data_IF_956073682197
#
_entry.id   IF_956073682197
#
_cell.length_a   1.000
_cell.length_b   1.000
_cell.length_c   1.000
_cell.angle_alpha   90.00
_cell.angle_beta   90.00
_cell.angle_gamma   90.00
#
_symmetry.space_group_name_H-M   'P 1'
#
loop_
_entity.id
_entity.type
_entity.pdbx_description
1 polymer ?
#
# COMPACT_ATOMS: atom_id res chain seq x y z
N UNK A 1 12.75 -19.02 20.23
CA UNK A 1 12.50 -18.61 18.83
C UNK A 1 12.05 -17.51 18.53
N UNK A 2 12.69 -16.15 17.54
CA UNK A 2 11.90 -15.18 17.67
C UNK A 2 10.77 -14.96 16.69
N UNK A 3 10.05 -14.11 16.43
CA UNK A 3 8.99 -14.20 16.24
C UNK A 3 8.80 -13.77 14.97
N UNK A 4 9.95 -13.42 13.95
CA UNK A 4 9.94 -13.03 12.38
C UNK A 4 9.78 -14.34 11.59
N UNK A 5 10.08 -15.33 12.22
CA UNK A 5 10.85 -16.51 11.56
C UNK A 5 10.20 -17.75 12.10
N UNK A 6 9.51 -17.78 13.22
CA UNK A 6 8.33 -18.51 13.92
C UNK A 6 7.19 -18.76 12.59
N UNK A 7 6.76 -20.26 12.58
CA UNK A 7 5.79 -20.44 12.06
C UNK A 7 4.56 -19.76 12.36
N UNK A 8 4.19 -18.55 12.46
CA UNK A 8 2.61 -18.07 13.27
C UNK A 8 1.40 -19.45 12.94
N UNK A 9 1.36 -19.98 13.77
CA UNK A 9 -0.13 -21.04 13.84
C UNK A 9 -1.22 -20.70 13.09
N UNK A 10 -1.75 -21.51 11.98
CA UNK A 10 -2.57 -21.33 11.38
C UNK A 10 -2.45 -20.18 10.06
N UNK A 11 -1.62 -19.43 9.84
CA UNK A 11 -0.88 -18.97 8.94
C UNK A 11 -0.94 -19.55 7.44
N UNK A 12 -0.59 -20.73 7.09
CA UNK A 12 -0.33 -21.63 6.04
C UNK A 12 -1.77 -21.71 5.63
N UNK A 13 -2.50 -22.45 6.75
CA UNK A 13 -3.91 -22.91 6.56
C UNK A 13 -5.09 -21.16 6.01
N UNK A 14 -4.71 -20.32 6.05
CA UNK A 14 -5.50 -19.29 6.22
C UNK A 14 -5.19 -18.84 4.79
N UNK A 15 -3.85 -18.27 4.12
CA UNK A 15 -3.77 -18.85 3.21
C UNK A 15 -3.75 -19.28 2.00
N UNK A 16 -3.83 -20.84 2.28
CA UNK A 16 -3.98 -21.55 1.50
C UNK A 16 -6.00 -21.66 0.94
N UNK A 17 -6.65 -21.26 1.77
CA UNK A 17 -8.04 -20.83 2.22
C UNK A 17 -8.07 -20.01 1.16
N UNK A 18 -7.73 -18.59 1.53
CA UNK A 18 -7.80 -17.69 0.18
C UNK A 18 -7.45 -17.87 -0.94
N UNK A 19 -6.08 -18.96 -1.28
CA UNK A 19 -5.94 -19.05 -2.35
C UNK A 19 -6.64 -20.09 -2.98
N UNK A 20 -7.20 -21.00 -2.37
CA UNK A 20 -8.36 -21.81 -3.14
C UNK A 20 -9.51 -20.80 -3.39
N UNK A 21 -10.16 -19.91 -2.54
CA UNK A 21 -11.26 -18.78 -2.88
C UNK A 21 -10.56 -18.30 -4.42
N UNK A 22 -9.21 -17.68 -4.36
CA UNK A 22 -9.06 -16.85 -5.67
C UNK A 22 -8.79 -17.95 -7.16
N UNK A 23 -8.91 -19.05 -7.06
CA UNK A 23 -8.81 -19.93 -7.71
C UNK A 23 -9.89 -20.28 -8.11
N UNK A 24 -11.03 -20.20 -7.75
CA UNK A 24 -12.59 -20.17 -7.95
C UNK A 24 -13.26 -19.00 -9.00
N UNK A 25 -12.13 -17.88 -8.40
CA UNK A 25 -12.47 -16.70 -9.14
C UNK A 25 -12.01 -17.16 -10.50
N UNK A 26 -10.83 -17.71 -10.75
CA UNK A 26 -10.00 -17.43 -12.14
C UNK A 26 -11.14 -18.51 -13.22
N UNK A 27 -11.84 -19.30 -12.49
CA UNK A 27 -12.33 -20.10 -13.47
C UNK A 27 -14.42 -19.67 -13.65
N UNK A 28 -14.32 -18.48 -12.68
CA UNK A 28 -15.72 -17.87 -12.45
C UNK A 28 -16.74 -18.81 -11.78
N UNK A 29 -17.92 -17.85 -11.32
CA UNK A 29 -18.86 -18.54 -10.65
C UNK A 29 -19.60 -18.72 -11.13
N UNK A 30 -20.18 -18.65 -11.87
CA UNK A 30 -20.98 -18.89 -12.68
C UNK A 30 -22.21 -20.50 -12.98
N UNK A 31 -20.84 -20.83 -13.31
CA UNK A 31 -20.82 -22.20 -13.94
C UNK A 31 -19.54 -23.03 -13.00
N UNK A 32 -19.50 -22.71 -11.68
CA UNK A 32 -18.53 -23.64 -11.42
C UNK A 32 -18.46 -25.09 -11.30
N UNK A 33 -17.05 -25.57 -11.60
CA UNK A 33 -16.80 -27.43 -11.97
C UNK A 33 -17.05 -27.88 -10.48
N UNK A 34 -16.94 -29.04 -10.90
CA UNK A 34 -17.32 -29.65 -9.54
C UNK A 34 -15.74 -29.79 -9.01
N UNK A 35 -14.70 -29.52 -9.71
CA UNK A 35 -13.10 -29.58 -8.42
C UNK A 35 -13.09 -28.03 -7.82
N UNK A 36 -13.76 -27.06 -8.17
CA UNK A 36 -13.62 -25.81 -7.34
C UNK A 36 -14.98 -25.63 -6.59
N UNK A 37 -15.87 -26.52 -6.30
CA UNK A 37 -16.87 -26.45 -5.35
C UNK A 37 -16.20 -26.74 -3.83
N UNK A 38 -15.29 -27.84 -3.78
CA UNK A 38 -14.27 -27.84 -2.91
C UNK A 38 -13.72 -26.73 -2.33
N UNK A 39 -13.15 -25.80 -3.14
CA UNK A 39 -12.13 -25.12 -3.19
C UNK A 39 -12.75 -23.74 -1.91
N UNK A 40 -14.56 -23.59 -2.42
CA UNK A 40 -15.59 -22.53 -1.78
C UNK A 40 -15.74 -23.05 0.01
N UNK A 41 -15.45 -24.18 0.06
CA UNK A 41 -15.65 -24.93 1.51
C UNK A 41 -14.50 -24.65 2.13
N UNK A 42 -13.33 -24.51 1.75
CA UNK A 42 -12.24 -24.01 2.24
C UNK A 42 -12.75 -22.84 3.17
N UNK A 43 -12.53 -21.57 2.23
CA UNK A 43 -12.74 -20.67 2.66
C UNK A 43 -14.29 -20.71 4.20
N UNK A 44 -15.01 -21.62 4.00
CA UNK A 44 -16.23 -21.65 4.69
C UNK A 44 -15.47 -22.27 6.05
N UNK A 45 -14.92 -22.95 5.67
CA UNK A 45 -13.93 -23.98 7.26
C UNK A 45 -13.28 -22.46 7.80
N UNK A 46 -12.10 -21.60 7.17
CA UNK A 46 -11.45 -21.26 7.64
C UNK A 46 -12.34 -19.90 8.60
N UNK A 47 -13.87 -19.74 8.40
CA UNK A 47 -14.40 -18.40 9.16
C UNK A 47 -15.31 -19.20 9.84
N UNK A 48 -15.69 -20.14 10.39
CA UNK A 48 -16.69 -21.30 10.60
C UNK A 48 -16.89 -21.11 12.13
N UNK A 49 -15.57 -20.46 13.23
CA UNK A 49 -15.72 -19.67 14.11
C UNK A 49 -16.36 -18.62 14.58
N UNK A 50 -16.53 -18.01 13.30
CA UNK A 50 -16.35 -16.08 13.06
C UNK A 50 -18.07 -15.85 13.35
N UNK A 51 -18.55 -14.75 13.42
CA UNK A 51 -19.36 -13.99 13.21
C UNK A 51 -20.32 -14.63 11.72
N UNK A 52 -19.38 -14.44 11.07
CA UNK A 52 -19.36 -14.79 9.47
C UNK A 52 -20.14 -16.06 9.02
N UNK A 53 -20.02 -17.11 10.11
CA UNK A 53 -19.67 -18.58 9.27
C UNK A 53 -21.57 -18.62 8.53
N UNK A 54 -22.32 -18.54 9.13
CA UNK A 54 -23.72 -18.96 8.53
C UNK A 54 -23.85 -18.27 7.00
N UNK A 55 -23.86 -17.11 6.96
CA UNK A 55 -23.85 -16.00 6.06
C UNK A 55 -22.77 -16.81 5.05
N UNK A 56 -21.80 -16.89 4.94
CA UNK A 56 -20.74 -17.07 4.39
C UNK A 56 -20.90 -19.02 3.90
N UNK A 57 -21.57 -19.69 4.59
CA UNK A 57 -21.86 -21.04 4.62
C UNK A 57 -22.98 -21.01 3.29
N UNK A 58 -23.94 -19.71 3.68
CA UNK A 58 -25.15 -19.98 2.41
C UNK A 58 -24.80 -19.13 1.42
N UNK A 59 -23.69 -18.39 1.24
CA UNK A 59 -23.04 -17.49 -0.02
C UNK A 59 -22.24 -18.75 -0.92
N UNK A 60 -21.57 -19.80 0.18
CA UNK A 60 -20.43 -20.72 -0.55
C UNK A 60 -21.18 -21.46 -1.23
N UNK A 61 -22.36 -22.14 -0.74
CA UNK A 61 -23.65 -22.64 -1.22
C UNK A 61 -23.90 -22.01 -2.28
N UNK A 62 -24.46 -21.31 -2.62
CA UNK A 62 -25.28 -20.59 -3.48
C UNK A 62 -24.40 -20.54 -4.75
N UNK A 63 -22.85 -19.90 -4.63
CA UNK A 63 -21.82 -20.06 -4.98
C UNK A 63 -21.99 -21.16 -6.24
N UNK A 64 -21.41 -22.45 -5.14
CA UNK A 64 -21.30 -23.66 -5.65
C UNK A 64 -22.28 -24.21 -7.05
N UNK A 65 -23.34 -23.48 -6.56
CA UNK A 65 -24.80 -23.96 -7.10
C UNK A 65 -24.54 -22.82 -8.75
N UNK A 66 -23.94 -21.90 -8.78
CA UNK A 66 -24.14 -20.90 -9.57
C UNK A 66 -25.13 -19.92 -9.86
N UNK A 67 -25.74 -20.02 -8.45
CA UNK A 67 -27.21 -19.28 -8.31
C UNK A 67 -26.73 -18.19 -7.34
N UNK A 68 -25.66 -17.43 -7.01
CA UNK A 68 -25.49 -16.76 -5.87
C UNK A 68 -25.79 -15.36 -6.65
N UNK A 69 -26.41 -14.43 -6.24
CA UNK A 69 -26.64 -13.18 -6.23
C UNK A 69 -25.39 -12.11 -5.99
N UNK A 70 -25.46 -10.71 -6.14
CA UNK A 70 -24.42 -9.48 -5.84
C UNK A 70 -24.40 -9.34 -4.13
N UNK A 71 -25.15 -10.15 -3.31
CA UNK A 71 -25.00 -10.00 -1.76
C UNK A 71 -24.45 -11.26 -1.21
N UNK A 72 -24.36 -12.38 -1.99
CA UNK A 72 -23.31 -13.54 -1.66
C UNK A 72 -21.91 -13.08 -2.10
N UNK A 73 -21.92 -12.52 -3.21
CA UNK A 73 -20.45 -12.20 -3.72
C UNK A 73 -19.51 -10.96 -2.58
N UNK A 74 -20.72 -9.89 -1.88
CA UNK A 74 -19.94 -9.58 -1.00
C UNK A 74 -19.84 -9.81 0.50
N UNK A 75 -20.53 -11.07 0.46
CA UNK A 75 -20.42 -11.66 1.66
C UNK A 75 -19.25 -12.56 1.61
N UNK A 76 -18.62 -13.29 -0.01
CA UNK A 76 -17.79 -13.80 0.16
C UNK A 76 -16.10 -13.18 0.38
N UNK A 77 -16.05 -11.93 -0.62
CA UNK A 77 -15.21 -11.01 -0.33
C UNK A 77 -15.00 -10.16 0.97
N UNK A 78 -16.08 -9.91 1.80
CA UNK A 78 -15.92 -9.98 3.34
C UNK A 78 -15.02 -11.33 3.97
N UNK A 79 -15.47 -12.01 3.66
CA UNK A 79 -15.12 -13.70 4.17
C UNK A 79 -13.43 -13.59 4.23
N UNK A 80 -13.24 -13.36 2.64
CA UNK A 80 -12.14 -13.19 2.10
C UNK A 80 -10.51 -11.96 3.21
N UNK A 81 -11.45 -11.45 2.53
CA UNK A 81 -10.76 -10.12 3.66
C UNK A 81 -10.50 -9.96 5.10
N UNK A 82 -11.61 -10.73 5.62
CA UNK A 82 -11.45 -11.05 7.41
C UNK A 82 -10.32 -11.90 7.37
N UNK A 83 -10.25 -13.09 6.69
CA UNK A 83 -9.31 -13.92 7.02
C UNK A 83 -7.65 -13.44 6.11
N UNK A 84 -7.53 -12.37 5.49
CA UNK A 84 -6.33 -11.70 5.32
C UNK A 84 -6.24 -10.35 6.09
N UNK A 85 -7.60 -9.94 7.47
CA UNK A 85 -7.45 -9.14 8.43
C UNK A 85 -6.73 -9.94 9.24
N UNK A 86 -7.14 -11.07 9.87
CA UNK A 86 -6.50 -12.20 10.58
C UNK A 86 -5.01 -12.31 10.72
N UNK A 87 -4.69 -12.91 9.02
CA UNK A 87 -3.44 -12.77 8.69
C UNK A 87 -2.47 -11.48 9.02
N UNK A 88 -2.96 -10.36 8.44
CA UNK A 88 -2.53 -8.93 8.79
C UNK A 88 -2.25 -9.13 10.57
N UNK A 89 -3.06 -8.97 11.50
CA UNK A 89 -2.95 -9.10 12.70
C UNK A 89 -2.35 -9.83 13.44
N UNK A 90 -1.85 -10.87 12.67
CA UNK A 90 -0.88 -12.02 13.24
C UNK A 90 0.36 -11.45 13.24
N UNK A 91 0.58 -11.67 11.49
CA UNK A 91 1.71 -11.19 11.35
C UNK A 91 2.23 -9.50 12.02
N UNK A 92 1.43 -8.99 11.80
CA UNK A 92 1.35 -7.28 12.99
C UNK A 92 1.92 -7.84 14.58
N UNK A 93 1.37 -8.32 15.12
CA UNK A 93 1.58 -9.16 16.39
C UNK A 93 3.35 -9.23 16.50
N UNK A 94 3.23 -9.79 15.58
CA UNK A 94 5.04 -10.71 15.44
C UNK A 94 5.91 -9.40 15.37
N UNK A 95 5.89 -8.52 14.48
CA UNK A 95 6.62 -7.52 14.69
C UNK A 95 6.39 -6.39 15.37
N UNK A 96 5.49 -6.27 16.39
CA UNK A 96 5.54 -5.60 17.04
C UNK A 96 6.12 -5.91 18.55
N UNK A 97 6.01 -7.90 18.57
CA UNK A 97 6.86 -8.32 19.99
C UNK A 97 8.28 -8.16 20.01
N UNK A 98 9.31 -8.28 18.21
CA UNK A 98 10.31 -7.90 17.71
C UNK A 98 11.21 -6.48 18.14
N UNK A 99 10.30 -5.56 17.75
CA UNK A 99 10.26 -4.27 18.13
C UNK A 99 9.96 -3.42 19.04
N UNK A 100 9.24 -4.23 19.99
CA UNK A 100 8.74 -4.52 21.85
C UNK A 100 7.97 -2.58 21.32
N UNK A 101 6.95 -2.72 20.12
CA UNK A 101 6.40 -1.61 19.65
C UNK A 101 5.23 -1.68 20.21
N UNK A 102 4.50 -0.56 21.25
CA UNK A 102 3.24 -0.70 21.61
C UNK A 102 2.00 -0.20 20.29
N UNK A 103 0.80 -0.82 20.20
CA UNK A 103 0.01 -0.38 19.40
C UNK A 103 -1.22 0.25 20.31
N UNK A 104 -1.70 1.59 19.34
CA UNK A 104 -2.88 2.21 19.94
C UNK A 104 -4.13 1.03 19.78
N UNK A 105 -5.02 1.28 20.78
CA UNK A 105 -6.22 0.66 20.49
C UNK A 105 -7.11 0.96 20.04
N UNK A 106 -7.92 1.07 19.17
CA UNK A 106 -9.00 1.59 17.98
C UNK A 106 -10.28 1.79 18.72
N UNK A 107 -10.51 2.83 18.86
CA UNK A 107 -11.92 3.20 19.29
C UNK A 107 -12.86 2.45 18.68
N UNK A 108 -14.37 1.89 19.06
CA UNK A 108 -15.37 1.67 17.27
C UNK A 108 -15.59 2.34 17.29
N UNK A 109 -15.81 3.27 16.06
CA UNK A 109 -17.11 3.88 15.89
C UNK A 109 -18.33 3.58 15.10
N UNK A 110 -19.42 4.69 15.99
CA UNK A 110 -20.62 4.37 15.38
C UNK A 110 -21.01 4.35 13.70
N UNK A 111 -21.46 3.05 13.10
CA UNK A 111 -21.50 2.85 11.97
C UNK A 111 -22.48 4.30 11.08
N UNK A 112 -21.87 4.46 10.16
CA UNK A 112 -22.39 5.55 9.89
C UNK A 112 -23.88 4.86 8.57
N UNK A 113 -24.92 4.80 8.70
CA UNK A 113 -26.28 5.04 7.84
C UNK A 113 -25.79 6.12 6.57
N UNK A 114 -25.66 5.47 5.64
CA UNK A 114 -25.95 6.30 4.32
C UNK A 114 -26.73 6.19 3.32
N UNK A 115 -27.44 6.52 2.67
CA UNK A 115 -28.20 6.03 1.41
C UNK A 115 -27.36 5.51 0.30
N UNK A 116 -27.84 4.43 -0.60
CA UNK A 116 -27.53 4.25 -1.53
C UNK A 116 -26.92 4.45 -2.78
N UNK A 117 -25.88 4.86 -3.37
CA UNK A 117 -25.84 5.98 -4.53
C UNK A 117 -25.99 5.08 -5.69
N UNK A 118 -26.88 5.16 -6.40
CA UNK A 118 -27.05 4.63 -7.98
C UNK A 118 -25.50 4.12 -8.73
N UNK A 119 -24.40 4.59 -8.68
CA UNK A 119 -23.35 4.72 -9.01
C UNK A 119 -22.29 3.27 -8.28
N UNK A 120 -23.21 2.92 -6.83
CA UNK A 120 -21.64 2.21 -5.72
C UNK A 120 -23.05 0.41 -6.89
N UNK A 121 -24.39 0.90 -6.61
CA UNK A 121 -25.15 -0.77 -6.89
C UNK A 121 -24.29 -0.57 -8.54
N UNK A 122 -24.51 0.33 -9.40
CA UNK A 122 -23.31 -0.05 -10.80
C UNK A 122 -21.74 -0.68 -10.61
N UNK A 123 -21.04 -0.25 -9.87
CA UNK A 123 -20.01 -0.82 -9.57
C UNK A 123 -20.20 -2.15 -9.34
N UNK A 124 -20.99 -2.53 -8.54
CA UNK A 124 -21.31 -4.04 -7.43
C UNK A 124 -21.99 -4.84 -8.87
N UNK A 125 -22.44 -4.44 -9.69
CA UNK A 125 -22.93 -5.27 -10.36
C UNK A 125 -22.00 -5.97 -11.56
N UNK A 126 -21.18 -4.54 -11.92
CA UNK A 126 -20.13 -4.86 -12.59
C UNK A 126 -18.72 -5.82 -12.26
N UNK A 127 -18.72 -5.56 -10.96
CA UNK A 127 -17.61 -6.40 -10.06
C UNK A 127 -18.72 -8.01 -9.95
N UNK A 128 -19.84 -8.22 -9.65
CA UNK A 128 -20.34 -9.12 -9.68
C UNK A 128 -20.22 -10.02 -11.44
N UNK A 129 -20.39 -9.29 -12.19
CA UNK A 129 -20.18 -10.13 -13.53
C UNK A 129 -19.03 -10.26 -13.84
N UNK A 130 -17.91 -9.43 -13.22
CA UNK A 130 -16.27 -10.49 -13.22
C UNK A 130 -16.12 -11.70 -12.68
N UNK A 131 -16.80 -11.82 -11.44
CA UNK A 131 -17.17 -13.07 -10.48
C UNK A 131 -17.81 -14.05 -11.33
N UNK A 132 -18.64 -13.72 -11.57
CA UNK A 132 -19.69 -14.79 -12.83
C UNK A 132 -18.70 -15.27 -13.71
N UNK A 133 -18.28 -14.16 -14.61
CA UNK A 133 -17.47 -14.47 -15.80
C UNK A 133 -15.74 -15.47 -15.18
N UNK A 134 -15.24 -14.88 -14.18
CA UNK A 134 -13.90 -15.63 -14.00
C UNK A 134 -12.96 -15.02 -14.34
N UNK A 135 -12.05 -14.82 -14.04
CA UNK A 135 -10.53 -14.27 -14.74
C UNK A 135 -10.58 -14.96 -16.16
N UNK A 136 -10.44 -15.89 -16.35
CA UNK A 136 -10.34 -17.10 -17.88
C UNK A 136 -11.47 -16.21 -18.48
N UNK A 137 -12.50 -16.20 -18.45
CA UNK A 137 -13.88 -14.99 -19.63
C UNK A 137 -13.46 -13.69 -20.03
N UNK A 138 -12.34 -13.12 -19.16
CA UNK A 138 -12.75 -11.28 -19.48
C UNK A 138 -12.35 -11.44 -21.05
N UNK A 139 -13.01 -10.65 -21.12
CA UNK A 139 -12.59 -9.67 -22.61
C UNK A 139 -12.50 -8.15 -23.03
N UNK A 140 -12.67 -7.29 -23.51
CA UNK A 140 -12.16 -6.12 -23.75
C UNK A 140 -14.01 -5.47 -23.73
N UNK A 141 -15.28 -6.10 -23.70
CA UNK A 141 -16.35 -5.70 -23.41
C UNK A 141 -16.36 -5.44 -22.02
N UNK A 142 -16.41 -6.60 -21.16
CA UNK A 142 -16.35 -6.61 -19.93
C UNK A 142 -15.26 -5.84 -19.06
N UNK A 143 -14.18 -5.63 -19.28
CA UNK A 143 -13.15 -5.04 -19.23
C UNK A 143 -13.56 -3.25 -19.06
N UNK A 144 -13.88 -3.15 -20.26
CA UNK A 144 -14.71 -1.59 -20.58
C UNK A 144 -15.53 -1.29 -19.99
N UNK A 145 -16.49 -2.37 -19.48
CA UNK A 145 -17.65 -1.95 -18.87
C UNK A 145 -17.71 -0.63 -17.34
N UNK A 146 -16.37 -0.19 -16.92
CA UNK A 146 -16.02 0.34 -15.67
C UNK A 146 -15.88 1.74 -16.18
N UNK A 147 -15.78 2.16 -17.59
CA UNK A 147 -15.19 3.17 -17.74
C UNK A 147 -16.67 4.35 -17.95
N UNK A 148 -17.47 4.06 -18.00
CA UNK A 148 -18.60 5.21 -17.56
C UNK A 148 -18.96 5.32 -16.21
N UNK A 149 -18.71 4.38 -15.11
CA UNK A 149 -19.15 3.92 -13.73
C UNK A 149 -17.88 5.07 -12.99
N UNK A 150 -16.65 4.66 -13.53
CA UNK A 150 -15.63 5.78 -13.12
C UNK A 150 -15.66 6.98 -13.48
N UNK A 151 -16.12 7.40 -14.69
CA UNK A 151 -16.76 8.65 -15.33
C UNK A 151 -17.09 9.12 -14.75
N UNK A 152 -18.74 9.05 -13.95
CA UNK A 152 -19.37 9.38 -13.26
C UNK A 152 -19.13 9.24 -11.72
N UNK A 153 -18.42 8.70 -11.32
CA UNK A 153 -17.38 8.92 -9.75
C UNK A 153 -16.87 9.58 -9.61
N UNK A 154 -15.81 10.09 -10.17
CA UNK A 154 -14.77 11.15 -10.43
C UNK A 154 -14.75 12.68 -9.73
N UNK A 155 -15.95 13.01 -10.08
CA UNK A 155 -16.45 14.18 -9.52
C UNK A 155 -16.78 14.23 -8.58
N UNK A 156 -17.00 13.23 -7.42
CA UNK A 156 -18.36 13.36 -6.17
C UNK A 156 -16.47 13.18 -5.43
N UNK A 157 -16.04 13.66 -4.26
CA UNK A 157 -14.83 13.64 -3.79
C UNK A 157 -15.30 12.07 -2.50
N UNK A 158 -16.34 11.92 -2.31
CA UNK A 158 -16.71 10.66 -1.59
C UNK A 158 -16.42 9.04 -2.39
N UNK A 159 -16.19 9.29 -3.76
CA UNK A 159 -16.50 8.07 -4.43
C UNK A 159 -15.03 8.27 -5.00
N UNK A 160 -14.20 8.99 -5.25
CA UNK A 160 -13.34 9.17 -5.77
C UNK A 160 -12.31 7.76 -5.20
N UNK A 161 -12.05 7.47 -3.73
CA UNK A 161 -11.41 6.31 -3.63
C UNK A 161 -11.77 5.03 -3.99
N UNK A 162 -13.30 4.78 -4.72
CA UNK A 162 -13.18 3.46 -5.24
C UNK A 162 -13.14 3.78 -6.88
N UNK A 163 -13.54 5.06 -6.98
CA UNK A 163 -13.13 5.10 -8.96
C UNK A 163 -11.70 4.90 -9.21
N UNK A 164 -11.16 5.68 -8.78
CA UNK A 164 -9.41 5.41 -8.63
C UNK A 164 -8.90 3.91 -8.79
N UNK A 165 -9.65 2.93 -7.67
CA UNK A 165 -9.70 1.61 -7.43
C UNK A 165 -9.79 0.68 -8.89
N UNK A 166 -11.50 1.22 -9.31
CA UNK A 166 -12.02 0.95 -10.10
C UNK A 166 -10.95 1.07 -11.56
N UNK A 167 -10.73 2.02 -11.67
CA UNK A 167 -9.78 2.92 -12.98
C UNK A 167 -8.57 1.44 -13.19
N UNK A 168 -7.95 1.40 -12.28
CA UNK A 168 -6.75 0.66 -12.18
C UNK A 168 -7.09 -0.68 -12.13
N UNK A 169 -7.96 -1.26 -11.60
CA UNK A 169 -8.17 -2.67 -12.01
C UNK A 169 -8.73 -2.77 -13.63
N UNK A 170 -9.28 -2.08 -13.93
CA UNK A 170 -10.35 -2.11 -15.34
C UNK A 170 -8.69 -1.96 -16.38
N UNK A 171 -8.09 -0.78 -16.00
CA UNK A 171 -6.65 -0.63 -17.10
C UNK A 171 -5.68 -2.23 -16.59
N UNK A 172 -6.14 -2.80 -15.97
CA UNK A 172 -4.70 -4.38 -15.80
C UNK A 172 -5.56 -5.42 -16.47
N UNK A 173 -6.79 -5.77 -16.05
CA UNK A 173 -7.79 -6.49 -16.83
C UNK A 173 -7.62 -6.27 -18.43
N UNK A 174 -8.42 -4.86 -18.72
CA UNK A 174 -7.46 -4.53 -20.38
C UNK A 174 -6.39 -4.99 -20.87
N UNK A 175 -5.62 -4.45 -20.72
CA UNK A 175 -4.33 -5.35 -20.66
C UNK A 175 -3.30 -6.48 -20.67
N UNK A 176 -4.93 -7.16 -20.21
CA UNK A 176 -4.80 -8.58 -19.95
C UNK A 176 -5.52 -9.38 -20.78
N UNK A 177 -6.43 -8.59 -22.01
CA UNK A 177 -7.66 -9.27 -22.21
C UNK A 177 -7.03 -9.65 -23.88
N UNK A 178 -7.43 -11.07 -24.49
CA UNK A 178 -8.38 -11.87 -23.39
C UNK A 178 -7.81 -13.21 -22.34
N UNK A 179 -8.46 -12.91 -21.85
CA UNK A 179 -8.00 -13.64 -20.55
C UNK A 179 -8.07 -15.01 -20.43
N UNK A 180 -8.25 -15.85 -21.66
CA UNK A 180 -8.08 -17.10 -21.53
C UNK A 180 -6.76 -17.41 -22.60
N UNK A 181 -6.09 -16.47 -23.30
CA UNK A 181 -4.92 -16.28 -23.82
C UNK A 181 -3.62 -15.71 -22.50
N UNK A 182 -4.06 -15.83 -21.43
CA UNK A 182 -2.81 -15.34 -20.51
C UNK A 182 -2.02 -17.10 -19.76
N UNK A 183 -0.79 -16.72 -20.24
CA UNK A 183 -0.19 -17.77 -19.35
C UNK A 183 -0.15 -18.08 -18.00
N UNK A 184 -0.46 -16.62 -17.43
CA UNK A 184 -0.70 -17.06 -15.92
C UNK A 184 -1.29 -15.48 -15.20
N UNK A 185 -2.23 -16.19 -14.52
CA UNK A 185 -3.50 -15.38 -14.14
C UNK A 185 -3.03 -14.41 -12.74
N UNK A 186 -2.51 -13.38 -12.46
CA UNK A 186 -2.19 -12.85 -10.78
C UNK A 186 -3.57 -13.03 -10.03
N UNK A 187 -3.71 -14.36 -9.45
CA UNK A 187 -4.91 -14.49 -8.92
C UNK A 187 -5.32 -13.97 -7.56
N UNK A 188 -4.06 -13.98 -6.70
CA UNK A 188 -4.23 -13.22 -5.23
C UNK A 188 -4.43 -12.04 -5.52
N UNK A 189 -3.55 -11.17 -6.49
CA UNK A 189 -3.72 -9.49 -6.85
C UNK A 189 -5.17 -9.11 -7.44
N UNK A 190 -5.39 -9.89 -8.06
CA UNK A 190 -6.60 -9.57 -8.76
C UNK A 190 -8.17 -9.91 -7.48
N UNK A 191 -7.66 -10.99 -6.96
CA UNK A 191 -8.83 -11.26 -6.01
C UNK A 191 -8.63 -10.24 -4.65
N UNK A 192 -7.51 -9.64 -4.44
CA UNK A 192 -7.53 -8.72 -3.16
C UNK A 192 -8.38 -7.55 -4.29
N UNK A 193 -8.19 -6.83 -5.52
CA UNK A 193 -8.33 -5.56 -5.97
C UNK A 193 -10.06 -5.83 -5.73
N UNK A 194 -11.07 -7.16 -6.30
CA UNK A 194 -11.86 -7.32 -6.62
C UNK A 194 -12.43 -7.36 -5.72
N UNK A 195 -12.31 -8.28 -4.37
CA UNK A 195 -12.69 -8.16 -2.57
C UNK A 195 -12.60 -6.35 -2.12
N UNK A 196 -11.55 -5.60 -2.33
CA UNK A 196 -11.36 -3.96 -1.75
C UNK A 196 -12.67 -3.47 -2.30
N UNK A 197 -12.99 -3.54 -3.99
CA UNK A 197 -13.75 -2.78 -4.98
C UNK A 197 -14.83 -2.92 -4.46
N UNK A 198 -15.30 -4.07 -4.09
CA UNK A 198 -16.64 -5.00 -3.94
C UNK A 198 -17.32 -4.51 -2.04
N UNK A 199 -16.09 -4.45 -1.17
CA UNK A 199 -16.70 -4.33 -0.08
C UNK A 199 -17.01 -2.47 -0.29
N UNK A 200 -16.05 -1.80 -0.60
CA UNK A 200 -16.33 -0.17 -0.96
C UNK A 200 -17.37 0.38 -1.64
N UNK A 201 -18.15 -0.62 -2.19
CA UNK A 201 -19.86 -0.63 -2.86
C UNK A 201 -20.27 -0.29 -2.19
N UNK A 202 -20.41 -1.05 -0.91
CA UNK A 202 -21.09 -1.29 0.38
C UNK A 202 -21.42 0.28 1.46
N UNK A 203 -22.63 0.90 1.33
CA UNK A 203 -22.71 1.73 2.32
C UNK A 203 -21.86 2.46 3.74
N UNK A 204 -20.59 3.45 3.67
CA UNK A 204 -20.21 3.29 5.20
C UNK A 204 -18.99 2.85 5.26
N UNK A 205 -18.73 1.91 3.82
CA UNK A 205 -17.54 1.73 3.75
C UNK A 205 -16.11 2.07 3.49
N UNK A 206 -16.74 3.05 2.75
CA UNK A 206 -15.57 4.19 2.04
C UNK A 206 -15.61 5.61 2.72
N UNK A 207 -16.45 5.47 3.88
CA UNK A 207 -16.41 6.03 5.03
C UNK A 207 -14.93 6.99 5.34
N UNK A 208 -15.47 8.38 5.55
CA UNK A 208 -13.42 9.10 5.96
C UNK A 208 -13.01 8.90 7.54
N UNK A 209 -12.14 8.26 7.74
CA UNK A 209 -11.44 8.62 8.89
C UNK A 209 -12.15 9.59 9.79
N UNK A 210 -12.47 9.62 10.42
CA UNK A 210 -12.17 10.79 11.95
C UNK A 210 -10.80 11.38 11.59
N UNK A 211 -11.04 12.25 11.79
CA UNK A 211 -9.52 13.50 11.78
C UNK A 211 -9.51 14.08 12.76
N UNK A 212 -8.46 13.89 13.38
CA UNK A 212 -8.13 14.88 14.37
C UNK A 212 -7.09 15.46 13.87
N UNK A 213 -6.19 16.60 15.03
CA UNK A 213 -5.44 17.40 14.78
C UNK A 213 -4.06 17.63 15.48
N UNK A 214 -3.02 17.35 14.23
CA UNK A 214 -1.28 16.86 15.29
C UNK A 214 -0.74 18.37 14.96
N UNK A 215 -0.71 19.05 16.57
CA UNK A 215 0.19 19.87 16.57
C UNK A 215 1.90 19.17 17.22
N UNK A 216 2.59 19.58 16.94
CA UNK A 216 4.14 19.06 17.30
C UNK A 216 5.13 19.23 16.30
N UNK A 217 6.38 17.89 16.65
CA UNK A 217 7.67 17.97 15.74
C UNK A 217 7.46 16.69 14.95
N UNK A 218 7.53 16.67 13.76
CA UNK A 218 7.00 15.37 12.73
C UNK A 218 9.12 15.15 12.19
N UNK A 219 9.39 13.85 12.23
CA UNK A 219 10.56 13.58 12.95
C UNK A 219 10.96 12.33 11.37
N UNK A 220 11.34 13.35 9.80
CA UNK A 220 11.25 12.27 8.75
C UNK A 220 12.20 10.76 9.07
N UNK A 221 11.73 9.94 8.52
CA UNK A 221 12.51 8.88 8.86
C UNK A 221 13.30 8.24 7.24
N UNK A 222 12.43 8.91 6.23
CA UNK A 222 12.38 8.20 5.10
C UNK A 222 11.42 8.11 3.91
N UNK A 223 11.50 7.75 2.69
CA UNK A 223 10.38 7.89 2.27
C UNK A 223 9.94 6.83 0.58
N UNK A 224 8.90 5.88 0.51
CA UNK A 224 8.62 5.04 -0.36
C UNK A 224 7.70 5.53 -1.52
N UNK A 225 8.39 5.23 -2.87
CA UNK A 225 7.84 5.89 -3.92
C UNK A 225 7.11 4.94 -5.16
N UNK A 226 5.66 5.33 -4.80
CA UNK A 226 4.60 4.40 -5.74
C UNK A 226 4.63 5.29 -6.94
N UNK A 227 5.06 4.44 -7.98
CA UNK A 227 4.81 4.41 -9.65
C UNK A 227 3.54 3.93 -10.01
N UNK A 228 2.81 4.23 -10.63
CA UNK A 228 1.49 3.51 -11.06
C UNK A 228 1.59 4.44 -12.59
N UNK A 229 0.82 3.31 -13.52
CA UNK A 229 0.64 4.37 -15.27
C UNK A 229 0.14 5.10 -15.47
N UNK A 230 -0.56 5.77 -14.55
CA UNK A 230 -1.46 6.83 -14.55
C UNK A 230 -1.69 7.83 -12.97
N UNK A 231 -0.60 7.58 -12.27
CA UNK A 231 -0.12 8.23 -10.88
C UNK A 231 0.90 7.83 -10.64
N UNK A 232 1.44 8.96 -9.08
CA UNK A 232 2.85 8.52 -8.59
C UNK A 232 2.31 9.02 -7.17
N UNK A 233 2.65 8.34 -6.59
CA UNK A 233 2.60 8.81 -4.65
C UNK A 233 3.79 8.59 -4.22
N UNK A 234 4.56 9.79 -3.32
CA UNK A 234 5.15 10.09 -2.69
C UNK A 234 5.08 9.17 -0.90
N UNK A 235 5.48 8.77 -0.60
CA UNK A 235 4.61 8.33 1.43
C UNK A 235 6.03 8.61 1.56
N UNK A 236 6.15 9.72 2.48
CA UNK A 236 7.05 9.69 3.53
C UNK A 236 6.59 9.31 5.09
N UNK A 237 7.36 8.12 5.40
CA UNK A 237 7.24 7.74 6.67
C UNK A 237 8.18 8.14 7.91
N UNK A 238 7.66 9.02 8.95
CA UNK A 238 8.23 9.33 10.21
C UNK A 238 7.67 9.58 11.72
N UNK A 239 8.19 9.66 12.58
CA UNK A 239 7.56 9.86 13.71
C UNK A 239 7.40 11.22 14.17
N UNK A 240 6.12 11.00 14.78
CA UNK A 240 5.70 12.70 15.45
C UNK A 240 5.67 12.68 16.95
N UNK A 241 6.64 13.45 17.13
CA UNK A 241 6.04 13.80 18.59
C UNK A 241 5.52 15.23 18.61
N UNK A 242 4.18 14.83 19.57
CA UNK A 242 3.15 15.20 19.95
C UNK A 242 3.71 16.42 20.96
N UNK A 243 3.02 18.08 20.62
CA UNK A 243 3.75 19.42 21.44
C UNK A 243 2.87 19.35 23.07
N UNK A 244 1.80 18.37 23.22
CA UNK A 244 1.12 17.97 24.48
C UNK A 244 2.58 17.36 25.63
N UNK A 245 3.63 16.29 24.52
CA UNK A 245 4.81 15.88 25.51
C UNK A 245 4.19 14.31 25.62
N UNK A 246 2.87 14.05 24.84
CA UNK A 246 2.39 12.64 24.96
C UNK A 246 3.55 11.73 24.25
N UNK A 247 3.40 10.32 23.81
CA UNK A 247 4.43 9.39 23.52
C UNK A 247 4.33 9.41 21.91
N UNK A 248 5.42 9.78 21.65
CA UNK A 248 5.99 9.93 19.97
C UNK A 248 4.90 9.13 19.27
N UNK A 249 4.61 9.01 18.04
CA UNK A 249 3.65 8.26 16.84
C UNK A 249 4.24 8.14 15.45
N UNK A 250 4.41 6.54 15.16
CA UNK A 250 4.32 6.72 13.82
C UNK A 250 3.53 7.03 13.39
N UNK A 251 3.77 8.08 11.72
CA UNK A 251 2.76 8.22 11.16
C UNK A 251 3.09 8.29 9.80
N UNK A 252 2.73 8.40 8.25
CA UNK A 252 2.90 8.68 7.49
C UNK A 252 2.04 9.91 6.96
N UNK A 253 3.12 11.00 5.75
CA UNK A 253 2.17 12.10 5.19
C UNK A 253 2.91 11.40 3.60
N UNK A 254 1.32 11.52 2.73
CA UNK A 254 1.30 11.06 1.33
C UNK A 254 0.95 12.15 0.23
N UNK A 255 1.69 12.25 -0.68
CA UNK A 255 1.68 12.82 -1.85
C UNK A 255 0.95 12.72 -2.91
N UNK A 256 -0.18 12.55 -3.44
CA UNK A 256 0.16 11.72 -4.81
C UNK A 256 0.04 12.78 -6.18
N UNK A 257 -0.22 12.26 -7.47
CA UNK A 257 -0.04 13.41 -8.61
C UNK A 257 -0.55 12.36 -9.63
N UNK A 258 -1.52 13.10 -10.55
CA UNK A 258 -1.87 12.46 -11.80
C UNK A 258 -0.55 12.34 -12.72
N UNK A 259 -0.16 11.57 -13.55
CA UNK A 259 0.88 11.62 -14.83
C UNK A 259 0.20 10.84 -16.03
N UNK A 260 0.88 10.78 -16.94
CA UNK A 260 0.88 9.81 -17.83
C UNK A 260 1.88 9.20 -17.73
N UNK A 261 1.72 7.64 -18.60
CA UNK A 261 2.45 6.28 -18.54
C UNK A 261 4.22 6.95 -18.71
N UNK A 262 4.12 8.00 -19.92
CA UNK A 262 5.77 8.47 -20.31
C UNK A 262 6.32 8.75 -18.91
N UNK A 263 5.75 9.27 -18.12
CA UNK A 263 6.64 10.13 -17.17
C UNK A 263 6.46 9.01 -15.88
N UNK A 264 8.34 8.85 -15.97
CA UNK A 264 8.96 7.90 -15.42
C UNK A 264 10.24 8.20 -14.80
N UNK A 265 10.34 7.43 -13.32
CA UNK A 265 11.87 8.24 -12.83
C UNK A 265 11.64 9.67 -12.23
N UNK A 266 13.12 9.79 -12.77
CA UNK A 266 13.44 11.54 -12.20
C UNK A 266 12.34 12.67 -12.47
N UNK A 267 11.88 12.21 -13.48
CA UNK A 267 10.52 13.00 -13.88
C UNK A 267 8.95 13.23 -12.58
N UNK A 268 9.41 12.04 -12.21
CA UNK A 268 8.01 11.84 -10.84
C UNK A 268 7.84 12.91 -10.01
N UNK A 269 9.75 13.49 -9.84
CA UNK A 269 9.58 14.42 -8.70
C UNK A 269 9.04 15.98 -9.39
N UNK A 270 9.27 16.20 -10.88
CA UNK A 270 8.65 17.01 -10.99
C UNK A 270 7.07 17.54 -11.23
N UNK A 271 6.35 16.27 -11.30
CA UNK A 271 4.94 15.98 -10.70
C UNK A 271 4.82 16.32 -9.25
N UNK A 272 5.31 16.03 -7.89
CA UNK A 272 5.74 15.84 -6.95
C UNK A 272 5.79 17.27 -5.75
N UNK A 273 6.46 18.14 -6.93
CA UNK A 273 7.17 19.29 -6.38
C UNK A 273 6.24 20.16 -5.86
N UNK A 274 4.58 20.89 -6.37
CA UNK A 274 4.39 21.72 -6.05
C UNK A 274 3.73 21.61 -4.37
N UNK A 275 4.04 20.04 -3.91
CA UNK A 275 4.15 20.17 -2.36
C UNK A 275 5.46 19.85 -1.60
N UNK A 276 6.09 21.23 -1.87
CA UNK A 276 7.79 20.90 -1.59
C UNK A 276 8.16 21.13 0.22
N UNK A 277 7.29 21.77 1.02
CA UNK A 277 7.35 21.48 2.10
C UNK A 277 8.05 20.57 3.17
N UNK A 278 7.41 19.51 2.59
CA UNK A 278 7.70 17.98 3.39
C UNK A 278 8.92 17.41 2.52
N UNK A 279 9.05 17.12 1.11
CA UNK A 279 9.89 16.72 0.51
C UNK A 279 11.33 17.42 0.66
N UNK A 280 11.39 18.95 0.51
CA UNK A 280 12.32 19.92 0.70
C UNK A 280 12.94 19.66 2.20
N UNK A 281 12.29 19.45 3.28
CA UNK A 281 12.89 18.77 4.64
C UNK A 281 13.00 17.50 4.57
N UNK A 282 12.86 16.45 3.76
CA UNK A 282 13.41 15.32 4.00
C UNK A 282 14.86 15.20 3.01
N UNK A 283 14.76 16.19 2.09
CA UNK A 283 15.88 15.80 1.41
C UNK A 283 17.03 16.92 1.75
N UNK A 284 16.67 17.69 2.88
CA UNK A 284 17.50 18.71 3.74
C UNK A 284 17.79 18.13 5.16
N UNK A 285 17.27 17.04 5.31
CA UNK A 285 17.16 16.08 6.55
C UNK A 285 16.89 17.36 7.79
N UNK A 286 15.59 17.61 7.77
CA UNK A 286 14.88 18.60 8.74
C UNK A 286 14.17 17.78 9.58
N UNK A 287 13.56 18.39 10.60
CA UNK A 287 12.29 18.40 11.31
C UNK A 287 11.25 19.32 10.43
N UNK A 288 9.88 18.80 10.77
CA UNK A 288 8.85 19.75 10.84
C UNK A 288 8.09 20.22 11.57
N UNK A 289 7.67 21.70 12.04
CA UNK A 289 7.32 21.88 13.31
C UNK A 289 5.52 21.92 12.11
N UNK A 290 4.46 21.22 13.15
CA UNK A 290 3.53 20.96 12.34
C UNK A 290 1.98 21.92 13.42
N UNK A 291 1.18 22.66 12.73
CA UNK A 291 0.21 23.31 13.16
C UNK A 291 -1.06 22.96 12.96
N UNK A 292 -2.03 21.82 14.01
CA UNK A 292 -2.72 21.37 13.87
C UNK A 292 -3.30 20.73 12.60
N UNK A 293 -1.97 19.82 12.09
CA UNK A 293 -2.15 19.46 10.65
C UNK A 293 -2.87 18.26 11.11
N UNK A 294 -4.06 18.01 10.05
CA UNK A 294 -5.10 16.88 10.19
C UNK A 294 -4.52 15.67 9.99
N UNK A 295 -4.53 14.55 10.95
CA UNK A 295 -4.60 13.40 11.11
C UNK A 295 -5.58 12.38 10.96
N UNK A 296 -5.36 11.31 10.14
CA UNK A 296 -6.24 9.86 10.65
C UNK A 296 -5.99 9.10 11.83
N UNK A 297 -7.13 8.31 12.34
CA UNK A 297 -6.70 7.53 13.54
C UNK A 297 -5.80 6.17 12.84
N UNK A 298 -5.60 6.09 11.14
CA UNK A 298 -4.60 5.41 10.86
C UNK A 298 -3.15 5.45 10.82
N UNK A 299 -3.23 7.04 11.35
CA UNK A 299 -1.87 7.44 11.10
C UNK A 299 -1.10 7.79 10.07
N UNK A 300 -2.27 8.44 9.10
CA UNK A 300 -2.01 9.11 7.70
C UNK A 300 -2.56 10.95 7.89
N UNK A 301 -1.03 11.72 7.77
CA UNK A 301 -1.36 13.08 7.95
C UNK A 301 -1.66 13.03 6.61
N UNK A 302 -3.01 14.55 6.42
CA UNK A 302 -3.28 14.93 5.17
C UNK A 302 -2.38 16.04 5.16
N UNK A 303 -1.77 16.45 3.90
CA UNK A 303 -0.65 17.36 4.32
C UNK A 303 -1.16 18.56 3.89
N UNK A 304 -0.77 19.78 4.52
CA UNK A 304 -1.29 21.35 4.25
C UNK A 304 -0.29 21.76 4.78
N UNK A 305 0.31 22.57 3.54
CA UNK A 305 1.85 23.79 3.79
C UNK A 305 1.31 24.40 4.35
N UNK A 306 0.11 24.93 4.38
CA UNK A 306 -0.03 26.32 5.66
C UNK A 306 0.06 25.71 7.11
N UNK A 307 -0.05 24.78 7.55
CA UNK A 307 0.02 23.84 8.66
C UNK A 307 1.14 23.51 8.96
N UNK A 308 2.23 23.72 7.78
CA UNK A 308 3.61 22.95 8.32
C UNK A 308 4.37 23.83 8.27
N UNK A 309 5.88 23.70 8.74
CA UNK A 309 7.20 24.66 8.16
C UNK A 309 8.41 24.07 9.01
N UNK A 310 9.22 23.94 8.18
CA UNK A 310 10.87 23.49 8.67
C UNK A 310 11.22 24.02 10.00
N UNK A 311 11.80 23.00 10.50
CA UNK A 311 12.21 23.14 11.72
C UNK A 311 13.63 22.77 11.67
N UNK A 312 14.23 22.00 12.94
CA UNK A 312 15.67 22.26 13.20
C UNK A 312 16.58 20.49 12.42
N UNK A 313 17.73 21.08 11.94
CA UNK A 313 18.33 20.00 11.25
C UNK A 313 17.97 18.51 12.41
N UNK A 314 17.84 17.54 11.40
CA UNK A 314 17.59 15.88 12.10
C UNK A 314 18.38 15.02 11.03
N UNK A 315 19.20 14.42 11.85
CA UNK A 315 19.45 13.21 11.18
C UNK A 315 18.36 11.78 11.29
N UNK A 316 18.19 11.08 10.24
CA UNK A 316 17.02 10.57 9.64
C UNK A 316 17.49 8.72 10.63
N UNK A 317 18.97 8.26 10.39
CA UNK A 317 19.37 7.51 11.25
C UNK A 317 19.72 7.44 12.83
N UNK A 318 20.12 8.73 13.09
CA UNK A 318 19.81 8.87 14.74
C UNK A 318 18.50 8.71 14.94
N UNK A 319 17.20 9.75 14.29
CA UNK A 319 16.34 9.14 14.51
C UNK A 319 15.46 7.82 14.90
N UNK A 320 16.10 7.67 13.81
CA UNK A 320 15.54 5.89 13.88
C UNK A 320 16.18 5.44 15.32
N UNK A 321 17.15 5.04 15.33
CA UNK A 321 17.96 5.18 16.38
C UNK A 321 17.42 4.89 17.58
N UNK A 322 17.22 5.96 18.38
CA UNK A 322 16.57 7.01 19.54
C UNK A 322 15.19 7.16 19.74
N UNK A 323 14.58 7.18 18.44
CA UNK A 323 13.55 7.79 18.90
C UNK A 323 11.75 6.30 18.58
N UNK A 324 12.56 6.14 17.06
CA UNK A 324 11.73 5.29 16.54
C UNK A 324 10.97 3.89 17.61
N UNK A 325 11.76 3.97 18.60
CA UNK A 325 11.76 2.23 19.00
C UNK A 325 11.08 2.73 20.94
N UNK A 326 10.89 4.55 20.84
CA UNK A 326 9.36 4.97 21.99
C UNK A 326 8.39 5.22 21.30
N UNK A 327 8.18 4.97 19.55
CA UNK A 327 7.00 5.40 19.27
C UNK A 327 6.13 4.33 19.09
N UNK A 328 4.72 4.77 19.46
CA UNK A 328 4.12 4.13 19.16
C UNK A 328 3.03 3.91 17.93
N UNK A 329 2.98 2.75 17.67
CA UNK A 329 2.15 2.55 16.03
C UNK A 329 0.26 3.04 16.60
N UNK A 330 0.05 2.99 15.07
CA UNK A 330 -1.49 3.54 15.54
C UNK A 330 -2.55 2.64 14.61
N UNK A 331 -3.89 2.22 15.45
CA UNK A 331 -4.34 1.38 14.80
C UNK A 331 -4.61 0.94 13.06
N UNK A 332 -4.51 -0.11 12.37
CA UNK A 332 -5.27 -0.42 11.09
C UNK A 332 -6.82 -0.58 11.26
N UNK A 333 -7.57 0.20 10.14
CA UNK A 333 -8.75 0.39 9.97
C UNK A 333 -9.36 -1.20 9.73
N UNK A 334 -10.01 -1.46 9.68
CA UNK A 334 -10.55 -3.21 9.15
C UNK A 334 -10.36 -3.58 7.88
N UNK A 335 -11.25 -2.87 6.91
CA UNK A 335 -10.80 -2.99 5.43
C UNK A 335 -9.23 -2.77 5.26
N UNK A 336 -8.63 -1.84 5.87
CA UNK A 336 -7.35 -1.79 5.33
C UNK A 336 -6.06 -2.80 5.68
N UNK A 337 -6.63 -3.87 7.13
CA UNK A 337 -5.83 -4.70 7.32
C UNK A 337 -5.79 -5.88 6.26
N UNK A 338 -4.60 -5.60 5.53
CA UNK A 338 -4.08 -6.63 4.43
C UNK A 338 -2.35 -6.78 4.56
N UNK A 339 -2.06 -8.02 4.58
CA UNK A 339 -1.15 -8.71 4.65
C UNK A 339 0.53 -7.21 3.47
N UNK A 340 0.07 -7.39 2.71
CA UNK A 340 0.55 -6.07 1.80
C UNK A 340 0.43 -5.11 2.06
N UNK A 341 -0.32 -4.13 2.90
CA UNK A 341 -0.26 -3.04 3.39
C UNK A 341 0.47 -3.02 5.00
N UNK A 342 1.12 -3.84 5.18
CA UNK A 342 2.50 -4.04 6.24
C UNK A 342 3.37 -3.68 5.86
N UNK A 343 3.89 -1.83 6.15
CA UNK A 343 5.05 -1.46 5.90
C UNK A 343 5.34 -0.89 6.89
N UNK A 344 6.22 -1.48 8.68
CA UNK A 344 6.34 -0.97 9.75
C UNK A 344 7.73 -0.40 9.56
N UNK A 345 8.38 1.05 10.18
CA UNK A 345 9.24 1.39 10.23
C UNK A 345 10.44 0.68 11.02
N UNK A 346 11.56 0.28 10.89
CA UNK A 346 12.55 -0.48 11.59
C UNK A 346 13.98 0.15 11.17
N UNK A 347 14.99 0.23 12.49
CA UNK A 347 16.05 0.30 12.12
C UNK A 347 16.85 -0.61 12.30
N UNK A 348 18.07 -1.28 11.31
CA UNK A 348 19.30 -2.11 11.65
C UNK A 348 20.39 -1.99 11.66
N UNK A 349 21.74 -2.31 12.50
CA UNK A 349 22.53 -1.96 12.57
C UNK A 349 23.68 -3.53 13.55
N UNK A 350 24.63 -3.47 12.77
CA UNK A 350 25.43 -4.63 13.21
C UNK A 350 24.84 -6.05 13.08
N UNK A 351 24.52 -5.72 11.69
CA UNK A 351 23.71 -7.21 10.66
C UNK A 351 25.28 -7.55 9.71
N UNK A 352 25.07 -8.62 9.76
CA UNK A 352 26.14 -9.36 8.54
C UNK A 352 25.32 -9.39 6.65
N UNK A 353 26.10 -9.39 5.84
CA UNK A 353 25.40 -9.07 4.41
C UNK A 353 26.26 -10.38 3.81
N UNK A 354 24.92 -11.20 3.18
CA UNK A 354 25.48 -12.16 2.31
C UNK A 354 24.48 -11.81 0.80
N UNK A 355 24.82 -12.22 -0.04
CA UNK A 355 24.23 -12.65 -1.14
C UNK A 355 23.98 -14.50 -1.42
N UNK A 356 22.62 -14.43 -1.52
CA UNK A 356 21.98 -15.90 -2.12
C UNK A 356 21.43 -15.30 -3.64
N UNK A 357 21.90 -16.26 -4.25
CA UNK A 357 21.41 -15.65 -5.99
C UNK A 357 21.56 -13.86 -5.68
N UNK A 358 20.39 -13.83 -6.64
CA UNK A 358 20.23 -12.74 -6.75
C UNK A 358 19.69 -11.35 -5.24
N UNK A 359 19.33 -12.64 -4.28
CA UNK A 359 18.34 -11.55 -3.47
C UNK A 359 19.62 -11.48 -2.13
N UNK A 360 19.90 -10.07 -1.85
CA UNK A 360 20.69 -9.78 -0.51
C UNK A 360 19.89 -9.90 0.95
N UNK A 361 20.82 -10.49 1.31
CA UNK A 361 20.09 -10.75 2.80
C UNK A 361 21.10 -10.13 3.90
N UNK A 362 20.07 -9.51 4.90
CA UNK A 362 20.50 -9.03 6.23
C UNK A 362 20.19 -10.02 7.26
N UNK A 363 21.61 -10.39 8.13
CA UNK A 363 21.71 -11.75 9.36
C UNK A 363 21.19 -10.44 10.16
N UNK A 364 20.40 -10.44 10.74
CA UNK A 364 20.18 -9.49 11.82
C UNK A 364 20.10 -10.47 13.62
N UNK A 365 21.16 -10.20 14.53
CA UNK A 365 20.68 -11.29 15.87
C UNK A 365 21.05 -12.38 15.18
N UNK A 366 21.51 -13.16 14.30
CA UNK A 366 21.40 -14.76 13.64
C UNK A 366 20.19 -15.43 13.07
N UNK A 367 19.57 -13.65 12.23
CA UNK A 367 17.79 -14.21 11.50
C UNK A 367 18.55 -13.53 10.46
N UNK A 368 17.95 -13.90 9.09
CA UNK A 368 18.16 -14.03 7.78
C UNK A 368 17.13 -13.48 7.44
N UNK A 369 17.21 -11.87 6.97
CA UNK A 369 16.24 -11.06 6.53
C UNK A 369 16.42 -10.81 4.80
N UNK A 370 15.58 -11.11 3.88
CA UNK A 370 15.94 -10.77 2.54
C UNK A 370 15.40 -9.43 2.57
N UNK A 371 16.16 -8.59 1.56
CA UNK A 371 16.59 -7.14 1.25
C UNK A 371 15.78 -6.95 -0.09
N UNK A 372 15.04 -6.06 0.00
CA UNK A 372 14.10 -5.87 -1.34
C UNK A 372 14.82 -4.52 -2.11
N UNK A 373 15.50 -5.00 -2.91
CA UNK A 373 16.20 -4.01 -3.24
C UNK A 373 15.53 -3.48 -4.45
N UNK A 374 14.56 -4.43 -5.39
CA UNK A 374 14.08 -3.92 -6.36
C UNK A 374 13.27 -2.74 -6.00
N UNK A 375 12.66 -2.61 -4.75
CA UNK A 375 11.67 -1.55 -4.45
C UNK A 375 12.26 -0.35 -4.46
N UNK A 376 13.75 0.11 -4.48
CA UNK A 376 14.71 1.62 -4.12
C UNK A 376 14.01 2.02 -5.26
N UNK A 377 13.88 3.38 -5.14
CA UNK A 377 13.32 4.18 -6.32
C UNK A 377 14.43 4.67 -7.14
N UNK A 378 14.30 3.91 -8.49
CA UNK A 378 15.39 4.81 -9.65
C UNK A 378 15.43 6.20 -9.49
N UNK A 379 14.51 6.93 -9.05
CA UNK A 379 14.61 8.10 -8.87
C UNK A 379 15.45 8.87 -8.07
N UNK A 380 16.36 8.01 -7.44
CA UNK A 380 17.22 8.46 -5.52
C UNK A 380 18.56 7.90 -5.88
N UNK A 381 19.70 8.53 -5.09
CA UNK A 381 20.89 8.48 -4.78
C UNK A 381 20.82 7.22 -4.14
N UNK A 382 19.52 6.67 -3.81
CA UNK A 382 19.86 4.89 -2.79
C UNK A 382 19.92 3.77 -4.09
N UNK A 383 20.68 3.08 -3.76
CA UNK A 383 21.48 1.88 -5.05
C UNK A 383 21.50 0.75 -4.16
N UNK A 384 21.24 -0.52 -4.97
CA UNK A 384 21.49 -1.71 -4.25
C UNK A 384 23.03 -2.15 -3.63
N UNK A 385 23.82 -1.34 -4.63
CA UNK A 385 25.38 -1.59 -4.11
C UNK A 385 26.04 -0.53 -2.87
N UNK A 386 25.11 0.28 -2.71
CA UNK A 386 24.87 1.28 -0.95
C UNK A 386 24.24 0.36 -0.38
N UNK A 387 23.08 0.11 -0.34
CA UNK A 387 22.39 -0.73 0.60
C UNK A 387 23.47 -2.17 0.89
N UNK A 388 24.03 -3.06 0.23
CA UNK A 388 25.22 -3.84 -0.05
C UNK A 388 25.91 -3.88 0.85
N UNK A 389 26.51 -2.14 0.63
CA UNK A 389 27.87 -1.44 1.53
C UNK A 389 27.63 -1.03 2.79
N UNK A 390 25.93 -0.91 3.28
CA UNK A 390 25.56 -0.29 4.13
C UNK A 390 26.55 -0.80 5.38
N UNK A 391 25.92 0.21 6.63
CA UNK A 391 26.37 -0.53 8.09
C UNK A 391 25.34 -0.34 8.96
N UNK A 392 23.83 0.94 8.66
CA UNK A 392 23.00 0.76 8.95
C UNK A 392 22.07 1.01 8.00
N UNK A 393 20.76 0.88 8.65
CA UNK A 393 20.11 0.75 7.78
C UNK A 393 18.45 1.30 8.01
N UNK A 394 17.87 1.87 7.58
CA UNK A 394 16.39 2.63 7.90
C UNK A 394 15.39 1.76 7.06
N UNK A 395 14.48 0.98 7.33
CA UNK A 395 14.21 0.13 6.25
C UNK A 395 12.40 -0.02 6.44
N UNK A 396 11.62 -0.38 5.70
CA UNK A 396 10.02 -1.28 6.05
C UNK A 396 10.57 -2.49 6.17
N UNK A 397 9.69 -3.24 7.33
CA UNK A 397 9.12 -4.32 7.43
C UNK A 397 8.14 -4.33 6.56
N UNK A 398 8.12 -5.05 5.26
CA UNK A 398 7.22 -5.25 4.51
C UNK A 398 6.62 -7.33 4.26
N UNK A 399 5.22 -7.80 4.27
CA UNK A 399 5.21 -8.68 3.65
C UNK A 399 4.83 -9.30 2.41
N UNK A 400 6.15 -9.74 1.78
CA UNK A 400 5.74 -10.32 0.18
C UNK A 400 6.26 -11.54 -0.28
N UNK A 401 6.12 -12.58 -1.27
CA UNK A 401 6.39 -13.97 -1.48
C UNK A 401 6.04 -14.81 -0.39
N UNK A 402 5.23 -14.50 0.57
CA UNK A 402 5.07 -15.34 1.84
C UNK A 402 6.05 -15.17 3.09
N UNK A 403 6.34 -14.40 2.92
CA UNK A 403 7.50 -14.03 4.20
C UNK A 403 7.76 -12.13 4.82
N UNK A 404 8.34 -11.97 5.49
CA UNK A 404 8.91 -10.71 5.93
C UNK A 404 9.99 -10.72 4.74
N UNK A 405 10.17 -9.32 4.47
CA UNK A 405 11.34 -8.71 3.56
C UNK A 405 11.35 -7.10 4.08
N UNK A 406 12.84 -6.62 4.21
CA UNK A 406 13.36 -5.13 4.48
C UNK A 406 13.35 -4.68 2.73
N UNK A 407 12.56 -3.80 2.80
CA UNK A 407 12.55 -2.42 1.95
C UNK A 407 13.14 -1.20 2.69
N UNK A 408 14.53 -0.96 1.79
CA UNK A 408 15.54 0.08 2.67
C UNK A 408 14.95 1.20 1.96
N UNK A 409 14.95 2.32 2.85
CA UNK A 409 14.56 3.58 3.05
C UNK A 409 16.10 4.21 3.25
N UNK A 410 16.83 4.25 3.60
CA UNK A 410 17.89 5.20 3.95
C UNK A 410 18.97 3.70 4.84
N UNK A 411 20.49 4.23 4.21
CA UNK A 411 21.26 3.19 4.82
C UNK A 411 22.61 4.14 5.17
N UNK A 412 23.35 4.07 6.11
CA UNK A 412 24.52 4.93 6.80
C UNK A 412 25.38 4.05 5.59
N UNK A 413 26.80 4.45 4.45
CA UNK A 413 27.85 3.89 3.82
C UNK A 413 29.20 4.52 4.37
N UNK A 414 29.88 4.42 3.54
CA UNK A 414 31.13 5.10 3.85
C UNK A 414 31.66 5.73 2.46
N UNK A 415 32.12 6.77 2.02
CA UNK A 415 32.63 7.24 0.95
C UNK A 415 33.63 8.03 1.35
N UNK A 416 35.26 7.89 0.81
CA UNK A 416 36.40 8.72 1.26
C UNK A 416 36.58 8.41 2.37
N UNK A 417 35.98 7.37 3.40
CA UNK A 417 36.68 6.92 4.67
C UNK A 417 35.28 7.84 5.48
N UNK A 418 34.59 8.80 5.10
CA UNK A 418 33.84 9.48 5.42
C UNK A 418 32.10 8.87 5.49
N UNK A 419 31.44 8.40 7.00
CA UNK A 419 30.20 8.18 6.77
C UNK A 419 29.40 8.90 6.35
N UNK A 420 28.82 9.02 5.01
CA UNK A 420 27.14 9.56 4.31
C UNK A 420 26.22 8.55 4.42
N UNK A 421 24.85 9.10 4.81
CA UNK A 421 24.29 8.90 4.78
C UNK A 421 23.52 9.02 3.56
N UNK A 422 22.57 7.91 2.92
CA UNK A 422 22.20 7.77 1.31
C UNK A 422 20.30 7.80 1.41
N UNK A 423 19.75 8.48 1.21
CA UNK A 423 18.13 8.09 1.09
C UNK A 423 17.23 8.18 0.30
N UNK A 424 16.20 7.17 -0.07
CA UNK A 424 15.44 7.11 -0.70
C UNK A 424 14.93 8.55 -1.41
N UNK A 425 14.34 9.24 -0.78
CA UNK A 425 14.05 10.31 -0.83
C UNK A 425 14.59 11.93 -1.41
N UNK A 426 16.11 11.46 -1.28
CA UNK A 426 17.37 13.02 -1.18
C UNK A 426 17.12 13.69 -2.65
N UNK A 427 16.53 13.19 -3.34
CA UNK A 427 16.08 14.02 -4.66
C UNK A 427 15.09 14.59 -4.23
N UNK A 428 14.07 14.45 -3.81
CA UNK A 428 12.66 15.27 -4.00
C UNK A 428 12.19 16.65 -3.64
N UNK A 429 13.23 17.24 -2.94
CA UNK A 429 13.59 18.80 -2.73
C UNK A 429 14.45 19.32 -3.95
N UNK A 430 14.93 18.77 -5.02
CA UNK A 430 16.39 18.52 -6.08
C UNK A 430 17.63 18.50 -5.42
N UNK A 431 18.21 18.33 -6.34
CA UNK A 431 19.71 17.61 -6.11
C UNK A 431 20.88 18.44 -6.73
N UNK A 432 21.76 18.64 -6.15
CA UNK A 432 23.07 18.93 -6.52
C UNK A 432 24.05 17.78 -7.06
N UNK A 433 23.50 16.43 -7.03
CA UNK A 433 24.01 15.59 -7.67
C UNK A 433 24.24 15.62 -9.22
N UNK A 434 25.47 15.71 -9.85
CA UNK A 434 25.75 15.56 -11.07
C UNK A 434 24.52 15.02 -11.80
N UNK A 435 24.32 13.91 -11.46
CA UNK A 435 23.66 12.48 -12.05
C UNK A 435 22.02 13.53 -11.91
N UNK A 436 21.64 13.06 -10.53
CA UNK A 436 20.33 13.74 -10.36
C UNK A 436 19.97 14.50 -11.21
N UNK A 437 20.97 15.79 -11.48
CA UNK A 437 20.38 17.38 -11.78
C UNK A 437 20.60 17.00 -13.48
N UNK A 438 21.05 16.08 -14.31
CA UNK A 438 20.96 15.75 -15.44
C UNK A 438 19.48 14.91 -15.45
N UNK A 439 19.29 13.76 -15.13
CA UNK A 439 18.04 12.65 -14.92
C UNK A 439 16.94 14.01 -15.02
N UNK A 440 17.28 14.72 -13.71
CA UNK A 440 15.57 15.87 -13.77
C UNK A 440 15.76 16.45 -15.00
N UNK A 441 16.63 17.49 -15.43
CA UNK A 441 16.69 18.57 -16.78
C UNK A 441 16.27 17.89 -17.74
N UNK A 442 16.52 16.37 -17.98
CA UNK A 442 15.72 15.32 -19.36
C UNK A 442 14.01 15.64 -19.02
N UNK A 443 14.02 15.16 -17.85
CA UNK A 443 12.59 15.07 -17.25
C UNK A 443 11.71 16.20 -17.79
N UNK A 444 12.57 17.61 -17.10
CA UNK A 444 11.76 18.75 -17.40
C UNK A 444 11.12 18.71 -18.86
N UNK A 445 12.07 18.83 -19.41
CA UNK A 445 12.21 18.77 -21.17
C UNK A 445 10.85 17.96 -21.64
N UNK A 446 10.29 16.77 -21.24
CA UNK A 446 9.82 15.80 -22.02
C UNK A 446 8.14 16.24 -21.22
N UNK A 447 8.45 16.63 -20.18
CA UNK A 447 6.82 17.13 -19.29
C UNK A 447 6.20 18.61 -19.75
N UNK A 448 7.22 19.46 -20.02
CA UNK A 448 7.20 20.45 -20.52
C UNK A 448 6.27 20.29 -22.04
N UNK A 449 6.69 19.47 -22.86
CA UNK A 449 5.99 19.19 -24.00
C UNK A 449 4.46 18.59 -23.91
N UNK A 450 4.90 18.00 -23.07
CA UNK A 450 3.54 16.77 -22.67
C UNK A 450 2.50 17.77 -22.43
N UNK A 451 2.49 18.99 -21.57
CA UNK A 451 1.72 19.73 -20.99
C UNK A 451 1.13 21.00 -22.25
N UNK A 452 2.49 21.02 -22.98
CA UNK A 452 1.86 22.42 -24.15
C UNK A 452 1.13 21.77 -24.99
N UNK A 453 1.18 19.89 -25.79
CA UNK A 453 0.65 19.46 -26.40
C UNK A 453 -1.25 19.09 -25.70
N UNK A 454 -1.37 18.75 -24.11
CA UNK A 454 -2.49 18.79 -23.78
C UNK A 454 -3.17 19.86 -23.84
N UNK A 455 -2.72 21.21 -23.52
CA UNK A 455 -2.89 22.67 -23.29
C UNK A 455 -3.40 22.82 -25.02
N UNK A 456 -2.75 22.37 -26.07
CA UNK A 456 -3.44 22.79 -27.37
C UNK A 456 -5.15 21.65 -27.51
N UNK A 457 -4.73 20.27 -27.10
CA UNK A 457 -5.97 19.39 -27.65
C UNK A 457 -7.06 20.36 -26.07
N UNK A 458 -7.22 20.42 -25.49
CA UNK A 458 -8.37 21.74 -24.58
C UNK A 458 -8.27 22.22 -24.51
N UNK A 459 -7.95 23.56 -25.52
CA UNK A 459 -8.33 24.75 -26.49
C UNK A 459 -9.20 24.37 -27.93
N UNK A 460 -9.67 23.28 -28.18
CA UNK A 460 -10.67 22.76 -29.41
C UNK A 460 -11.60 21.87 -28.28
#
# INVERSE_FOLDING_TARGET
MSPLTAPVEGLAEALTAVDAFDRTLVTGLLRPRPERVDDLTLLTRAVSGSPLAARVAEAAGKAATGAANEDHFVTLAAARTALLGAVHDALTAGVDEVTGRTREERTAGAPSTRPEVNLLAAARTWLADLARTGWQGIDHELAGGAAPIVSAMLPDPALRRLATLLDGFAAELAASCPGSALDRIPARRWGDLWSRALLLTVPGAADRPAVTTATGRLLPLGLDLHEHATAAQAQVHAVFEPADGTAPRLVRASVSVPKPDTVVAAGVWQLLRPHLSLLTALGEGRSMDLDAMPLTDEGDLVWDDARARAGEPVDALATARVVLPTAAALPTAPLDRHPARIAEPVFLEGYDREQDGDTLIFTVAGHALPVDTDRIPTASPLTPEAVAASRACVGLLRWDGGGLRLQPLAVETTVRRKAVALHAGAWAGGTTDKTGARAEKAATDAVTVLRERAGRLLRK
#
